data_IF_696372366281
#
_entry.id   IF_696372366281
#
_cell.length_a   1.000
_cell.length_b   1.000
_cell.length_c   1.000
_cell.angle_alpha   90.00
_cell.angle_beta   90.00
_cell.angle_gamma   90.00
#
_symmetry.space_group_name_H-M   'P 1'
#
loop_
_entity.id
_entity.type
_entity.pdbx_description
1 polymer ?
#
# COMPACT_ATOMS: atom_id res chain seq x y z
N UNK A 1 -0.31 -5.11 27.84
CA UNK A 1 0.00 -3.78 27.30
C UNK A 1 -0.55 -2.55 27.90
N UNK A 2 0.16 -1.61 27.91
CA UNK A 2 -0.52 -0.13 28.32
C UNK A 2 -1.26 0.36 27.54
N UNK A 3 -2.71 1.09 27.86
CA UNK A 3 -3.84 1.75 26.99
C UNK A 3 -3.38 2.43 25.94
N UNK A 4 -1.89 3.23 26.22
CA UNK A 4 -1.28 4.08 25.53
C UNK A 4 -0.57 3.08 24.44
N UNK A 5 0.14 1.84 24.45
CA UNK A 5 0.32 0.78 23.23
C UNK A 5 -0.74 0.31 22.61
N UNK A 6 -1.73 0.09 22.95
CA UNK A 6 -2.63 -0.43 22.64
C UNK A 6 -3.71 0.69 21.50
N UNK A 7 -3.80 2.02 21.49
CA UNK A 7 -3.99 2.95 21.24
C UNK A 7 -2.96 3.55 19.82
N UNK A 8 -1.83 3.72 20.39
CA UNK A 8 -0.96 3.23 19.35
C UNK A 8 -0.76 2.00 18.05
N UNK A 9 -1.09 1.39 18.11
CA UNK A 9 -0.81 0.17 17.32
C UNK A 9 -2.16 0.75 16.72
N UNK A 10 -3.26 0.29 16.99
CA UNK A 10 -4.91 1.06 16.38
C UNK A 10 -4.39 1.95 15.33
N UNK A 11 -3.60 2.93 15.87
CA UNK A 11 -3.62 4.14 14.52
C UNK A 11 -2.33 3.75 13.62
N UNK A 12 -1.42 2.74 14.12
CA UNK A 12 -0.43 1.94 12.83
C UNK A 12 -1.07 1.46 12.25
N UNK A 13 -2.07 0.46 12.52
CA UNK A 13 -2.97 -0.54 11.87
C UNK A 13 -3.94 0.89 10.46
N UNK A 14 -4.62 1.41 11.23
CA UNK A 14 -5.34 2.64 10.28
C UNK A 14 -4.85 2.92 9.35
N UNK A 15 -3.10 3.39 9.54
CA UNK A 15 -2.79 4.04 8.95
C UNK A 15 -2.21 2.81 7.76
N UNK A 16 -1.69 1.94 8.21
CA UNK A 16 -0.79 1.08 7.04
C UNK A 16 -2.56 0.38 6.29
N UNK A 17 -3.41 0.15 6.74
CA UNK A 17 -4.60 -0.06 5.61
C UNK A 17 -4.80 1.18 4.39
N UNK A 18 -4.32 2.04 5.22
CA UNK A 18 -5.06 3.32 4.12
C UNK A 18 -4.05 3.57 3.52
N UNK A 19 -2.70 3.40 3.54
CA UNK A 19 -1.73 3.49 2.37
C UNK A 19 -1.85 2.43 1.79
N UNK A 20 -2.52 0.99 1.75
CA UNK A 20 -2.87 -0.18 0.99
C UNK A 20 -3.64 0.58 0.14
N UNK A 21 -4.89 1.32 0.58
CA UNK A 21 -6.16 1.82 -0.57
C UNK A 21 -5.75 2.64 -1.10
N UNK A 22 -5.14 3.45 -1.02
CA UNK A 22 -4.04 5.09 -1.59
C UNK A 22 -2.88 3.93 -2.96
N UNK A 23 -1.85 3.19 -2.03
CA UNK A 23 -1.52 2.81 -3.09
C UNK A 23 -2.56 1.35 -4.37
N UNK A 24 -3.06 1.04 -4.07
CA UNK A 24 -4.05 0.40 -5.07
C UNK A 24 -4.81 1.46 -5.90
N UNK A 25 -4.96 2.29 -5.63
CA UNK A 25 -5.92 3.09 -5.96
C UNK A 25 -4.63 4.33 -7.37
N UNK A 26 -3.60 4.12 -6.94
CA UNK A 26 -2.82 5.32 -7.66
C UNK A 26 -2.22 3.95 -9.03
N UNK A 27 -1.83 2.18 -8.18
CA UNK A 27 -2.15 1.75 -9.52
C UNK A 27 -2.99 1.20 -10.74
N UNK A 28 -4.39 1.53 -10.07
CA UNK A 28 -5.24 1.63 -10.67
C UNK A 28 -5.59 3.38 -12.00
N UNK A 29 -4.82 3.96 -11.50
CA UNK A 29 -4.37 5.60 -11.99
C UNK A 29 -3.39 5.21 -13.40
N UNK A 30 -2.48 4.75 -13.19
CA UNK A 30 -2.16 4.24 -13.78
C UNK A 30 -1.79 3.72 -15.24
N UNK A 31 -1.26 4.16 -16.35
CA UNK A 31 -1.00 3.66 -17.95
C UNK A 31 -0.50 2.44 -17.85
N UNK A 32 -0.35 1.74 -17.20
CA UNK A 32 -0.10 0.01 -16.89
C UNK A 32 -1.14 -0.50 -17.46
N UNK A 33 -0.68 -1.64 -18.28
CA UNK A 33 -1.90 -2.80 -18.86
C UNK A 33 -2.74 -3.65 -17.88
N UNK A 34 -3.80 -3.94 -18.13
CA UNK A 34 -4.78 -4.47 -16.81
C UNK A 34 -4.31 -5.80 -16.45
N UNK A 35 -3.67 -6.34 -16.73
CA UNK A 35 -3.10 -7.71 -16.21
C UNK A 35 -1.77 -6.92 -14.61
N UNK A 36 -1.05 -6.04 -15.60
CA UNK A 36 -0.17 -5.60 -14.45
C UNK A 36 -1.03 -4.97 -13.31
N UNK A 37 -1.69 -3.93 -13.67
CA UNK A 37 -2.65 -4.01 -12.15
C UNK A 37 -3.11 -4.27 -11.64
N UNK A 38 -3.71 -5.91 -12.21
CA UNK A 38 -4.34 -6.80 -10.86
C UNK A 38 -3.22 -7.57 -10.12
N UNK A 39 -1.64 -7.98 -11.00
CA UNK A 39 -0.89 -8.35 -10.17
C UNK A 39 -0.48 -7.00 -9.10
N UNK A 40 -0.05 -6.16 -9.60
CA UNK A 40 0.28 -5.04 -8.26
C UNK A 40 -0.65 -5.11 -7.04
N UNK A 41 -1.88 -4.91 -7.31
CA UNK A 41 -3.52 -4.61 -6.44
C UNK A 41 -3.37 -6.24 -5.31
N UNK A 42 -3.34 -7.49 -6.57
CA UNK A 42 -3.17 -8.66 -5.91
C UNK A 42 -1.58 -8.84 -5.15
N UNK A 43 -1.07 -8.53 -5.14
CA UNK A 43 0.43 -8.53 -4.65
C UNK A 43 0.36 -7.37 -3.11
N UNK A 44 -0.05 -6.21 -2.98
CA UNK A 44 -0.40 -5.23 -2.09
C UNK A 44 -0.88 -5.69 -1.57
N UNK A 45 -2.34 -6.24 -1.86
CA UNK A 45 -3.45 -6.88 -0.72
C UNK A 45 -3.08 -8.29 -0.14
N UNK A 46 -2.52 -8.98 -0.66
CA UNK A 46 -2.38 -9.88 -0.03
C UNK A 46 -0.83 -9.76 1.16
N UNK A 47 0.29 -9.28 0.44
CA UNK A 47 1.26 -8.59 1.22
C UNK A 47 1.53 -7.34 1.96
N UNK A 48 -0.06 -6.51 2.73
CA UNK A 48 0.28 -5.16 3.20
C UNK A 48 1.89 -4.37 3.02
N UNK A 49 2.44 -5.28 4.09
CA UNK A 49 3.34 -4.82 4.88
C UNK A 49 4.13 -5.05 3.80
N UNK A 50 4.91 -6.16 2.65
CA UNK A 50 6.01 -5.90 1.74
C UNK A 50 5.65 -5.37 0.68
N UNK A 51 4.23 -5.15 0.37
CA UNK A 51 3.37 -4.06 -1.16
C UNK A 51 3.48 -2.85 -0.94
N UNK A 52 3.64 -2.14 -0.06
CA UNK A 52 3.96 -0.62 0.34
C UNK A 52 5.17 -0.44 -0.05
N UNK A 53 6.00 -0.84 0.67
CA UNK A 53 7.57 -0.68 0.31
C UNK A 53 7.99 -0.77 -1.24
N UNK A 54 7.89 -1.64 -1.82
CA UNK A 54 7.68 -1.96 -3.52
C UNK A 54 6.90 -1.36 -4.18
N UNK A 55 5.36 -1.06 -3.83
CA UNK A 55 4.48 0.26 -4.72
C UNK A 55 5.50 1.36 -4.41
N UNK A 56 5.79 1.86 -3.51
CA UNK A 56 6.81 3.33 -3.07
C UNK A 56 8.13 3.39 -3.97
N UNK A 57 8.69 2.38 -3.79
CA UNK A 57 9.83 2.48 -4.68
C UNK A 57 9.55 2.48 -6.30
N UNK A 58 8.42 1.69 -6.87
CA UNK A 58 8.13 1.31 -7.85
C UNK A 58 7.06 3.08 -8.35
N UNK A 59 7.02 3.65 -7.38
CA UNK A 59 5.59 4.70 -7.74
C UNK A 59 7.12 6.01 -7.87
N UNK A 60 8.11 6.05 -6.95
CA UNK A 60 9.12 7.25 -6.96
C UNK A 60 9.81 7.29 -8.24
N UNK A 61 9.89 5.92 -8.73
CA UNK A 61 10.42 6.01 -10.67
C UNK A 61 9.69 6.91 -11.42
N UNK A 62 8.45 6.86 -11.36
CA UNK A 62 7.43 8.13 -12.10
C UNK A 62 7.86 9.29 -12.21
N UNK A 63 8.08 9.72 -10.89
CA UNK A 63 8.02 11.68 -10.73
C UNK A 63 9.54 12.10 -11.24
N UNK A 64 10.26 11.25 -11.71
CA UNK A 64 11.90 11.61 -12.39
C UNK A 64 11.54 11.73 -13.91
#
# INVERSE_FOLDING_TARGET
>A
MSDSMTYLVIAAMVLLITLDLLAIISVFKSDRTVGAKALWAIGIAVFPILGLPFWLLAGLRRTR
#
